data_IF_015452663336
#
_entry.id   IF_015452663336
#
_cell.length_a   1.000
_cell.length_b   1.000
_cell.length_c   1.000
_cell.angle_alpha   90.00
_cell.angle_beta   90.00
_cell.angle_gamma   90.00
#
_symmetry.space_group_name_H-M   'P 1'
#
loop_
_entity.id
_entity.type
_entity.pdbx_description
1 polymer ?
#
# COMPACT_ATOMS: atom_id res chain seq x y z
N UNK A 1 -0.49 -3.00 -61.84
CA UNK A 1 -0.60 -2.30 -60.09
C UNK A 1 -1.65 -2.56 -59.21
N UNK A 2 -2.32 -3.52 -59.14
CA UNK A 2 -3.39 -3.53 -57.74
C UNK A 2 -2.69 -4.58 -57.09
N UNK A 3 -1.43 -5.49 -57.35
CA UNK A 3 -1.04 -6.86 -56.18
C UNK A 3 -0.16 -5.85 -55.08
N UNK A 4 0.59 -4.75 -56.13
CA UNK A 4 1.42 -3.98 -55.12
C UNK A 4 1.29 -3.00 -53.99
N UNK A 5 -0.39 -2.82 -54.29
CA UNK A 5 -0.92 -2.13 -53.43
C UNK A 5 -1.65 -3.09 -52.37
N UNK A 6 -2.12 -4.37 -52.64
CA UNK A 6 -2.74 -5.22 -51.80
C UNK A 6 -1.41 -5.27 -50.59
N UNK A 7 -0.22 -5.92 -51.51
CA UNK A 7 0.89 -5.63 -50.12
C UNK A 7 1.31 -4.62 -49.07
N UNK A 8 0.82 -3.34 -49.64
CA UNK A 8 1.31 -2.54 -48.92
C UNK A 8 0.35 -2.55 -47.96
N UNK A 9 -1.25 -2.45 -48.14
CA UNK A 9 -2.17 -2.56 -47.22
C UNK A 9 -2.06 -3.49 -46.02
N UNK A 10 -1.54 -5.13 -46.05
CA UNK A 10 -1.69 -5.42 -45.14
C UNK A 10 -0.34 -5.87 -44.56
N UNK A 11 0.91 -5.33 -44.84
CA UNK A 11 2.04 -4.76 -43.95
C UNK A 11 1.31 -3.67 -43.39
N UNK A 12 0.78 -2.70 -43.42
CA UNK A 12 0.16 -1.80 -42.75
C UNK A 12 -0.91 -2.66 -41.50
N UNK A 13 -1.30 -3.01 -42.08
CA UNK A 13 -2.47 -3.76 -41.01
C UNK A 13 -2.13 -4.62 -39.94
N UNK A 14 -0.91 -5.56 -40.38
CA UNK A 14 -0.44 -6.04 -39.68
C UNK A 14 0.53 -5.24 -38.36
N UNK A 15 1.26 -4.52 -38.95
CA UNK A 15 1.98 -3.18 -38.35
C UNK A 15 1.04 -2.92 -37.46
N UNK A 16 0.17 -2.50 -37.92
CA UNK A 16 -1.34 -1.37 -36.40
C UNK A 16 -1.62 -2.42 -35.62
N UNK A 17 -2.07 -3.83 -35.98
CA UNK A 17 -2.54 -5.13 -35.33
C UNK A 17 -1.18 -5.28 -34.05
N UNK A 18 -0.22 -5.72 -35.05
CA UNK A 18 0.99 -5.98 -33.81
C UNK A 18 1.20 -4.20 -32.67
N UNK A 19 1.28 -3.72 -33.61
CA UNK A 19 1.03 -2.17 -32.78
C UNK A 19 0.53 -1.36 -31.75
N UNK A 20 -0.64 -2.14 -32.26
CA UNK A 20 -2.25 -1.83 -31.54
C UNK A 20 -2.06 -2.83 -29.86
N UNK A 21 -2.12 -4.06 -30.25
CA UNK A 21 -1.72 -5.28 -29.46
C UNK A 21 -0.82 -4.91 -28.47
N UNK A 22 0.34 -4.33 -28.92
CA UNK A 22 1.71 -3.69 -28.00
C UNK A 22 1.25 -2.67 -26.92
N UNK A 23 0.27 -1.43 -27.96
CA UNK A 23 -0.29 -0.31 -26.79
C UNK A 23 -1.22 -1.26 -26.15
N UNK A 24 -2.03 -2.18 -26.46
CA UNK A 24 -2.85 -2.04 -25.25
C UNK A 24 -2.50 -3.03 -24.17
N UNK A 25 -1.34 -3.99 -24.35
CA UNK A 25 -0.91 -4.62 -23.02
C UNK A 25 0.02 -3.78 -22.24
N UNK A 26 0.85 -3.52 -22.77
CA UNK A 26 2.34 -3.00 -21.92
C UNK A 26 2.99 -3.84 -22.34
N UNK A 27 3.09 -4.80 -22.37
CA UNK A 27 3.64 -5.92 -23.13
C UNK A 27 3.02 -7.32 -23.21
N UNK A 28 3.33 -7.71 -23.89
CA UNK A 28 3.00 -9.25 -24.96
C UNK A 28 3.00 -10.19 -23.62
N UNK A 29 3.82 -10.24 -23.02
CA UNK A 29 4.84 -11.44 -21.86
C UNK A 29 4.24 -10.61 -20.38
N UNK A 30 3.77 -11.63 -19.08
CA UNK A 30 3.46 -11.25 -18.17
C UNK A 30 4.20 -10.64 -17.58
N UNK A 31 4.20 -9.92 -16.79
CA UNK A 31 5.64 -9.53 -15.91
C UNK A 31 4.99 -9.71 -14.13
N UNK A 32 6.48 -10.25 -13.86
CA UNK A 32 6.55 -9.83 -12.04
C UNK A 32 7.46 -8.88 -11.44
N UNK A 33 6.74 -8.50 -10.27
CA UNK A 33 7.58 -7.51 -9.73
C UNK A 33 7.49 -8.03 -8.17
N UNK A 34 8.14 -8.85 -7.50
CA UNK A 34 8.18 -8.96 -6.08
C UNK A 34 9.40 -7.70 -5.28
N UNK A 35 8.83 -7.63 -4.45
CA UNK A 35 9.42 -6.69 -3.15
C UNK A 35 9.93 -7.74 -2.04
N UNK A 36 11.24 -7.29 -1.63
CA UNK A 36 11.70 -8.89 -0.65
C UNK A 36 11.95 -8.21 0.57
N UNK A 37 11.69 -8.20 1.82
CA UNK A 37 12.04 -7.86 3.33
C UNK A 37 13.23 -8.37 3.37
N UNK A 38 14.52 -7.28 3.54
CA UNK A 38 15.68 -7.41 3.95
C UNK A 38 16.29 -8.03 4.82
N UNK A 39 15.52 -7.68 5.77
CA UNK A 39 16.13 -8.82 7.47
C UNK A 39 14.84 -9.10 8.48
N UNK A 40 13.42 -10.01 7.40
CA UNK A 40 12.77 -10.43 8.14
C UNK A 40 12.77 -10.84 9.71
N UNK A 41 12.04 -10.86 10.47
CA UNK A 41 11.75 -11.24 11.99
C UNK A 41 10.66 -12.20 11.93
N UNK A 42 10.26 -13.73 12.08
CA UNK A 42 9.10 -14.04 11.81
C UNK A 42 8.34 -13.59 13.34
N UNK A 43 6.99 -13.32 12.86
CA UNK A 43 5.89 -13.10 14.32
C UNK A 43 5.63 -14.15 14.90
N UNK A 44 5.82 -14.71 16.20
CA UNK A 44 5.50 -15.68 16.88
C UNK A 44 3.57 -15.84 17.60
N UNK A 45 3.65 -14.37 17.71
CA UNK A 45 2.30 -13.83 18.43
C UNK A 45 2.10 -12.46 18.56
N UNK A 46 0.65 -12.00 18.89
CA UNK A 46 0.74 -10.58 18.73
C UNK A 46 -0.45 -10.24 20.18
N UNK A 47 -0.08 -9.49 20.56
CA UNK A 47 -1.01 -8.71 21.76
C UNK A 47 -2.09 -8.07 20.91
N UNK A 48 -2.95 -6.74 21.47
CA UNK A 48 -3.62 -6.29 21.67
C UNK A 48 -2.14 -4.84 20.55
N UNK A 49 -1.72 -4.71 21.24
CA UNK A 49 -1.30 -3.46 21.10
C UNK A 49 0.62 -3.92 20.44
N UNK A 50 0.96 -4.78 20.42
CA UNK A 50 2.25 -5.12 19.80
C UNK A 50 2.21 -6.66 19.05
N UNK A 51 3.33 -6.60 18.26
CA UNK A 51 4.19 -7.98 17.22
C UNK A 51 5.21 -8.75 18.63
N UNK A 52 4.86 -9.78 18.74
CA UNK A 52 6.05 -10.51 19.63
C UNK A 52 6.32 -11.28 18.57
N UNK A 53 7.84 -10.89 18.20
CA UNK A 53 8.93 -11.39 17.39
C UNK A 53 9.37 -12.87 17.90
N UNK A 54 10.12 -13.30 17.10
CA UNK A 54 10.80 -14.81 17.23
C UNK A 54 12.04 -14.78 18.05
N UNK A 55 12.88 -13.57 18.09
CA UNK A 55 13.86 -13.19 18.87
C UNK A 55 12.81 -12.61 20.44
N UNK A 56 11.85 -12.83 20.58
CA UNK A 56 10.87 -12.81 21.87
C UNK A 56 10.97 -10.50 22.04
N UNK A 57 11.27 -10.27 20.50
CA UNK A 57 11.15 -8.54 20.79
C UNK A 57 10.21 -8.17 20.47
N UNK A 58 9.47 -7.07 21.64
CA UNK A 58 8.26 -6.55 21.43
C UNK A 58 8.14 -5.68 20.51
N UNK A 59 7.23 -5.35 19.20
CA UNK A 59 7.26 -4.46 18.28
C UNK A 59 5.84 -3.37 18.37
N UNK A 60 5.59 -2.49 18.78
CA UNK A 60 4.54 -1.66 18.51
C UNK A 60 4.48 -0.99 17.58
N UNK A 61 3.06 -0.88 16.63
CA UNK A 61 3.17 -0.02 15.37
C UNK A 61 2.92 1.79 15.63
N UNK A 62 3.62 2.31 15.14
CA UNK A 62 3.50 3.70 15.47
C UNK A 62 1.67 4.30 14.71
N UNK A 63 1.41 4.62 15.94
CA UNK A 63 0.46 5.36 15.97
C UNK A 63 -1.15 4.93 16.54
N UNK A 64 -0.85 3.15 16.17
CA UNK A 64 -1.69 2.18 16.29
C UNK A 64 -1.92 1.49 17.80
N UNK A 65 -3.05 1.83 18.74
CA UNK A 65 -3.25 1.11 20.06
C UNK A 65 -4.20 -0.05 19.73
N UNK A 66 -4.47 -0.47 18.58
CA UNK A 66 -5.12 -2.08 18.87
C UNK A 66 -4.96 -2.06 17.16
N UNK A 67 -4.24 -3.65 17.19
CA UNK A 67 -3.36 -4.17 16.20
C UNK A 67 -4.39 -5.23 15.53
N UNK A 68 -5.09 -5.36 14.27
CA UNK A 68 -6.16 -5.71 13.95
C UNK A 68 -5.99 -7.25 13.60
N UNK A 69 -5.14 -7.83 14.77
CA UNK A 69 -4.35 -9.27 14.36
C UNK A 69 -5.37 -10.26 13.59
N UNK A 70 -7.13 -10.02 13.78
CA UNK A 70 -7.68 -11.38 13.10
C UNK A 70 -7.67 -10.51 11.87
N UNK A 71 -7.94 -9.72 11.02
CA UNK A 71 -8.12 -9.08 10.33
C UNK A 71 -7.33 -10.46 8.95
N UNK A 72 -7.62 -11.08 8.17
CA UNK A 72 -7.00 -11.80 7.29
C UNK A 72 -5.79 -11.02 6.19
N UNK A 73 -6.20 -9.88 5.94
CA UNK A 73 -5.23 -8.98 5.70
C UNK A 73 -3.84 -8.58 5.91
N UNK A 74 -3.95 -8.29 7.48
CA UNK A 74 -3.15 -7.90 8.69
C UNK A 74 -2.40 -9.38 8.31
N UNK A 75 -2.84 -11.03 8.71
CA UNK A 75 -2.18 -11.81 9.16
C UNK A 75 -1.30 -12.09 7.85
N UNK A 76 -1.64 -11.94 6.92
CA UNK A 76 -1.06 -12.43 5.57
C UNK A 76 0.04 -11.40 5.30
N UNK A 77 -0.34 -10.12 5.77
CA UNK A 77 0.82 -9.16 5.42
C UNK A 77 2.17 -9.67 6.40
N UNK A 78 2.00 -9.95 7.80
CA UNK A 78 3.10 -10.54 8.77
C UNK A 78 3.03 -11.67 8.38
N UNK A 79 2.94 -13.03 7.35
CA UNK A 79 2.95 -13.88 7.29
C UNK A 79 4.30 -14.55 6.81
N UNK A 80 5.38 -13.65 6.29
CA UNK A 80 6.46 -14.03 5.23
C UNK A 80 7.82 -13.15 6.41
N UNK A 81 6.65 -12.73 7.66
CA UNK A 81 7.76 -12.05 9.09
C UNK A 81 7.53 -10.57 8.39
N UNK A 82 8.19 -10.22 9.46
CA UNK A 82 8.31 -8.22 9.63
C UNK A 82 9.68 -7.70 9.61
N UNK A 83 9.63 -6.41 9.01
CA UNK A 83 10.82 -6.21 8.99
C UNK A 83 10.96 -4.62 9.62
N UNK A 84 11.45 -4.20 10.64
CA UNK A 84 11.92 -2.88 10.94
C UNK A 84 12.74 -2.13 10.63
N UNK A 85 12.67 -1.12 9.99
CA UNK A 85 13.47 0.19 9.21
C UNK A 85 14.01 0.81 10.28
N UNK A 86 14.81 1.48 9.58
CA UNK A 86 15.77 3.09 10.62
C UNK A 86 15.08 3.66 11.62
N UNK A 87 13.52 4.28 10.83
CA UNK A 87 12.75 4.91 11.37
C UNK A 87 11.84 4.26 12.56
N UNK A 88 12.06 3.45 12.74
CA UNK A 88 10.91 2.42 13.29
C UNK A 88 9.52 2.14 12.60
N UNK A 89 9.50 2.05 11.74
CA UNK A 89 8.87 1.74 10.58
C UNK A 89 8.43 0.26 10.84
N UNK A 90 7.65 -0.35 11.14
CA UNK A 90 7.17 -2.19 10.98
C UNK A 90 6.71 -2.24 9.24
N UNK A 91 7.45 -3.23 8.69
CA UNK A 91 7.55 -3.51 7.34
C UNK A 91 6.79 -5.02 7.04
N UNK A 92 5.47 -5.27 5.97
CA UNK A 92 5.22 -6.64 6.28
C UNK A 92 5.34 -6.85 4.66
N UNK A 93 5.08 -7.92 3.71
CA UNK A 93 4.74 -8.00 2.70
C UNK A 93 3.40 -8.51 2.16
N UNK A 94 2.92 -7.72 1.33
CA UNK A 94 1.44 -8.28 0.61
C UNK A 94 1.30 -8.54 -0.96
N UNK A 95 0.37 -9.20 -1.20
CA UNK A 95 0.08 -9.16 -2.40
C UNK A 95 -1.11 -8.47 -2.98
N UNK A 96 -0.31 -7.58 -4.07
CA UNK A 96 -1.66 -6.19 -4.28
C UNK A 96 -1.73 -6.98 -5.92
N UNK A 97 -3.30 -6.98 -6.11
CA UNK A 97 -3.51 -7.03 -7.03
C UNK A 97 -3.54 -6.17 -8.71
N UNK A 98 -3.78 -6.62 -9.80
CA UNK A 98 -3.09 -5.94 -10.97
C UNK A 98 -3.94 -4.36 -10.68
N UNK A 99 -3.51 -3.81 -11.37
CA UNK A 99 -4.23 -1.94 -11.23
C UNK A 99 -5.00 -2.35 -12.94
N UNK A 100 -6.37 -1.76 -12.43
CA UNK A 100 -6.94 -1.85 -13.66
C UNK A 100 -6.53 -1.70 -15.38
N UNK A 101 -6.97 -2.27 -15.76
CA UNK A 101 -6.70 -1.75 -17.14
C UNK A 101 -5.44 -2.61 -17.86
N UNK A 102 -4.17 -2.05 -18.42
CA UNK A 102 -3.32 -2.49 -19.38
C UNK A 102 -2.25 -2.93 -18.38
N UNK A 103 -2.13 -2.90 -17.42
CA UNK A 103 -0.98 -3.16 -16.28
C UNK A 103 -0.13 -4.87 -16.78
N UNK A 104 0.90 -4.52 -17.33
CA UNK A 104 1.59 -5.68 -17.43
C UNK A 104 2.18 -6.29 -16.15
N UNK A 105 2.13 -6.10 -14.68
CA UNK A 105 2.37 -6.73 -14.20
C UNK A 105 1.00 -7.24 -13.40
N UNK A 106 1.84 -8.92 -13.87
CA UNK A 106 0.26 -9.78 -13.33
C UNK A 106 0.64 -10.07 -11.99
N UNK A 107 1.56 -10.46 -11.56
CA UNK A 107 1.48 -10.72 -9.55
C UNK A 107 2.34 -9.66 -9.14
N UNK A 108 2.21 -8.99 -8.18
CA UNK A 108 3.04 -8.03 -7.88
C UNK A 108 2.74 -8.58 -6.03
N UNK A 109 4.07 -8.09 -5.63
CA UNK A 109 3.99 -8.53 -3.88
C UNK A 109 4.93 -6.93 -3.40
N UNK A 110 4.41 -6.62 -2.56
CA UNK A 110 4.72 -5.22 -2.45
C UNK A 110 5.44 -5.00 -0.57
N UNK A 111 6.05 -4.31 -0.33
CA UNK A 111 6.25 -4.06 1.17
C UNK A 111 5.34 -3.06 1.37
N UNK A 112 4.65 -3.21 2.65
CA UNK A 112 3.63 -2.55 3.22
C UNK A 112 4.38 -2.13 4.84
N UNK A 113 3.72 -0.81 4.84
CA UNK A 113 4.17 -0.10 6.28
C UNK A 113 2.55 -0.90 6.89
N UNK A 114 2.59 -1.41 7.97
CA UNK A 114 2.00 -1.77 8.72
C UNK A 114 1.07 -1.24 9.74
N UNK A 115 1.48 -0.13 10.17
CA UNK A 115 0.89 0.93 10.70
C UNK A 115 -0.15 1.52 9.98
N UNK A 116 -0.19 1.63 8.84
CA UNK A 116 -0.90 2.17 7.41
C UNK A 116 -2.19 1.46 7.38
N UNK A 117 -1.70 -0.36 6.90
CA UNK A 117 -2.39 -1.17 6.64
C UNK A 117 -3.16 -1.01 8.02
N UNK A 118 -2.74 -1.19 9.51
CA UNK A 118 -3.62 -1.65 10.78
C UNK A 118 -4.85 -0.42 10.41
N UNK A 119 -3.96 0.72 10.11
CA UNK A 119 -4.94 2.02 10.64
C UNK A 119 -6.62 1.97 9.90
N UNK A 120 -5.74 1.31 8.36
CA UNK A 120 -7.54 1.00 6.82
C UNK A 120 -7.98 0.13 7.35
N UNK A 121 -7.99 -0.97 8.39
CA UNK A 121 -8.42 -1.83 8.57
C UNK A 121 -9.42 -1.80 9.62
N UNK A 122 -8.98 -1.30 10.45
CA UNK A 122 -9.41 -0.62 12.47
C UNK A 122 -8.86 0.44 12.10
N UNK A 123 -9.68 1.55 11.67
CA UNK A 123 -9.95 3.41 12.66
C UNK A 123 -9.82 3.44 13.62
N UNK A 124 -10.91 2.61 14.53
CA UNK A 124 -10.98 2.63 16.12
C UNK A 124 -9.46 2.13 16.82
N UNK A 125 -8.71 1.37 15.90
CA UNK A 125 -7.71 1.46 16.70
C UNK A 125 -6.38 2.17 16.52
N UNK A 126 -6.55 2.88 16.15
CA UNK A 126 -5.93 4.45 15.65
C UNK A 126 -5.63 5.54 17.33
N UNK A 127 -4.19 5.49 17.64
CA UNK A 127 -4.28 6.00 19.06
C UNK A 127 -4.58 7.50 18.57
N UNK A 128 -5.88 7.95 19.61
CA UNK A 128 -6.32 9.15 19.59
C UNK A 128 -5.83 10.69 20.20
N UNK A 129 -4.40 9.78 21.13
CA UNK A 129 -3.79 10.70 21.97
C UNK A 129 -2.74 11.48 21.19
N UNK A 130 -2.54 10.47 19.66
CA UNK A 130 -2.00 10.96 18.78
C UNK A 130 -2.39 11.92 17.59
N UNK A 131 -2.99 11.16 17.18
CA UNK A 131 -4.20 11.24 15.95
C UNK A 131 -5.16 12.16 16.10
N UNK A 132 -5.70 13.29 15.28
CA UNK A 132 -7.12 14.09 15.61
C UNK A 132 -7.77 13.10 15.69
N UNK A 133 -8.82 13.24 16.80
CA UNK A 133 -10.42 12.76 16.26
C UNK A 133 -10.98 12.91 14.71
N UNK A 134 -11.58 14.06 14.15
CA UNK A 134 -11.62 13.98 13.15
C UNK A 134 -11.04 13.47 12.02
N UNK A 135 -9.67 13.40 12.07
CA UNK A 135 -9.41 12.44 10.99
C UNK A 135 -9.40 11.12 11.14
N UNK A 136 -9.16 10.68 12.38
CA UNK A 136 -9.67 9.48 12.64
C UNK A 136 -11.26 8.91 11.85
N UNK A 137 -12.41 9.54 12.36
CA UNK A 137 -13.65 9.73 11.82
C UNK A 137 -13.65 9.76 10.34
N UNK A 138 -12.69 10.22 9.76
CA UNK A 138 -12.80 10.82 8.03
C UNK A 138 -12.20 9.73 7.39
N UNK A 139 -11.07 8.53 8.36
CA UNK A 139 -10.80 7.75 7.65
C UNK A 139 -11.49 6.36 7.94
N UNK A 140 -12.45 6.50 8.88
CA UNK A 140 -13.60 5.24 9.50
C UNK A 140 -14.62 5.40 8.35
N UNK A 141 -14.71 7.05 7.83
CA UNK A 141 -16.40 7.08 7.20
C UNK A 141 -15.67 6.69 5.43
N UNK A 142 -14.47 6.79 4.74
CA UNK A 142 -14.34 7.08 3.60
C UNK A 142 -13.24 6.65 3.15
N UNK A 143 -11.67 5.90 4.12
CA UNK A 143 -11.11 5.36 3.90
C UNK A 143 -10.79 4.17 4.42
N UNK A 144 -11.62 3.13 5.28
CA UNK A 144 -11.45 2.32 5.59
C UNK A 144 -11.17 0.77 4.62
N UNK A 145 -10.51 0.01 5.17
CA UNK A 145 -10.60 -1.17 3.81
C UNK A 145 -11.97 -2.56 4.96
N UNK A 146 -12.88 -2.42 4.29
CA UNK A 146 -13.65 -3.47 4.39
C UNK A 146 -13.75 -4.69 3.96
N UNK A 147 -13.14 -5.72 4.68
CA UNK A 147 -12.98 -6.66 4.28
C UNK A 147 -13.86 -7.64 4.36
N UNK A 148 -14.17 -7.79 2.60
CA UNK A 148 -15.70 -8.37 2.12
C UNK A 148 -14.72 -9.49 1.64
N UNK A 149 -15.08 -10.88 1.88
CA UNK A 149 -15.07 -12.07 1.51
C UNK A 149 -15.83 -12.70 -0.06
N UNK A 150 -16.45 -11.23 -0.40
CA UNK A 150 -17.37 -11.81 -1.33
C UNK A 150 -16.35 -11.41 -2.88
N UNK A 151 -15.83 -10.07 -2.69
CA UNK A 151 -14.53 -9.51 -3.84
C UNK A 151 -13.60 -11.00 -4.18
N UNK A 152 -13.30 -10.73 -5.27
CA UNK A 152 -12.04 -11.86 -5.56
C UNK A 152 -10.98 -11.92 -5.40
N UNK A 153 -10.39 -10.72 -5.22
CA UNK A 153 -8.92 -9.74 -4.73
C UNK A 153 -8.68 -10.39 -3.14
N UNK A 154 -9.88 -9.97 -2.01
CA UNK A 154 -9.76 -10.15 -0.63
C UNK A 154 -9.98 -11.82 -0.11
N UNK A 155 -10.54 -12.84 -1.06
CA UNK A 155 -10.74 -14.39 -1.19
C UNK A 155 -9.08 -14.97 -1.02
N UNK A 156 -8.29 -14.41 -1.58
CA UNK A 156 -6.98 -14.70 -1.80
C UNK A 156 -5.88 -13.57 -0.58
N UNK A 157 -6.41 -13.08 -0.27
CA UNK A 157 -6.05 -12.24 1.21
C UNK A 157 -4.92 -11.01 0.24
N UNK A 158 -5.14 -10.62 -0.60
CA UNK A 158 -4.76 -9.64 -1.68
C UNK A 158 -5.31 -8.12 -1.38
N UNK A 159 -4.53 -7.12 -1.48
CA UNK A 159 -5.11 -5.90 -1.69
C UNK A 159 -5.52 -5.45 -2.57
N UNK A 160 -6.75 -4.89 -2.97
CA UNK A 160 -6.64 -4.36 -4.15
C UNK A 160 -5.91 -2.67 -4.25
N UNK A 161 -5.76 -2.39 -5.71
CA UNK A 161 -5.12 -0.52 -5.90
C UNK A 161 -6.30 0.68 -4.91
N UNK A 162 -7.29 0.13 -4.58
CA UNK A 162 -8.08 1.00 -3.38
C UNK A 162 -8.04 1.06 -2.49
N UNK A 163 -7.73 -0.26 -1.78
CA UNK A 163 -6.97 -0.38 -0.28
C UNK A 163 -5.49 0.03 0.03
N UNK A 164 -5.11 0.29 -1.44
CA UNK A 164 -3.29 0.86 -1.36
C UNK A 164 -4.14 2.38 -1.16
N UNK A 165 -4.88 2.31 -2.06
CA UNK A 165 -4.91 4.37 -1.95
C UNK A 165 -5.53 4.83 -0.39
N UNK A 166 -6.35 3.91 0.50
CA UNK A 166 -6.80 3.83 1.67
C UNK A 166 -5.79 4.04 2.77
N UNK A 167 -4.39 2.97 2.15
CA UNK A 167 -3.41 3.05 3.22
C UNK A 167 -2.74 4.23 2.81
N UNK A 168 -2.34 4.56 1.47
CA UNK A 168 -2.06 6.34 1.74
C UNK A 168 -2.60 7.44 2.06
N UNK A 169 -3.87 7.47 2.24
CA UNK A 169 -4.74 8.05 3.20
C UNK A 169 -4.05 8.39 4.36
N UNK A 170 -4.42 6.78 4.92
CA UNK A 170 -3.80 7.18 6.49
C UNK A 170 -3.02 7.52 6.85
N UNK A 171 -1.46 6.99 5.98
CA UNK A 171 0.11 7.98 5.91
C UNK A 171 -0.49 9.35 5.93
N UNK A 172 -0.97 9.98 5.45
CA UNK A 172 -0.93 11.22 5.27
C UNK A 172 -2.04 12.02 6.29
N UNK A 173 -3.02 11.41 7.52
CA UNK A 173 -2.92 11.49 8.52
C UNK A 173 -2.24 11.57 9.46
N UNK A 174 -1.58 10.61 9.23
CA UNK A 174 -0.39 10.42 10.49
C UNK A 174 0.81 11.40 10.77
N UNK A 175 1.27 11.72 9.23
CA UNK A 175 2.10 12.91 8.51
C UNK A 175 1.01 14.48 8.97
N UNK A 176 0.70 14.34 8.95
CA UNK A 176 -0.38 15.66 8.95
C UNK A 176 -0.22 15.84 10.84
N UNK A 177 -0.87 14.78 11.85
CA UNK A 177 -0.91 14.67 12.72
C UNK A 177 0.67 15.26 13.47
N UNK A 178 1.48 14.22 12.92
CA UNK A 178 2.73 14.38 13.70
C UNK A 178 3.41 15.96 13.17
N UNK A 179 3.22 16.28 12.37
CA UNK A 179 3.16 18.26 11.98
C UNK A 179 2.78 18.96 13.00
N UNK A 180 1.40 18.71 13.40
CA UNK A 180 0.37 19.58 14.46
C UNK A 180 0.93 19.42 15.57
N UNK A 181 1.93 18.06 16.19
CA UNK A 181 2.57 18.23 17.50
C UNK A 181 3.57 18.18 17.77
N UNK A 182 4.92 18.68 16.49
CA UNK A 182 6.25 19.30 16.29
C UNK A 182 6.06 20.33 15.15
N UNK A 183 5.05 21.59 15.85
CA UNK A 183 5.20 22.73 14.83
C UNK A 183 6.30 22.98 14.68
N UNK A 184 7.21 23.07 13.30
CA UNK A 184 8.22 23.21 12.96
C UNK A 184 8.40 25.13 13.20
N UNK A 185 9.59 25.81 14.39
CA UNK A 185 9.46 26.71 14.54
C UNK A 185 9.59 27.17 12.41
N UNK A 186 8.31 28.18 12.75
CA UNK A 186 8.07 28.97 11.58
C UNK A 186 9.67 30.14 11.36
N UNK A 187 10.08 29.62 10.04
CA UNK A 187 11.24 29.93 10.28
C UNK A 187 10.98 31.73 9.93
N UNK A 188 10.89 32.51 11.14
CA UNK A 188 10.62 33.74 11.17
C UNK A 188 11.39 34.81 10.36
N UNK A 189 12.47 34.12 9.65
CA UNK A 189 13.57 34.80 8.86
C UNK A 189 12.62 35.17 7.63
N UNK A 190 11.77 34.91 6.99
CA UNK A 190 10.81 35.38 5.95
C UNK A 190 10.62 36.84 6.03
N UNK A 191 9.93 37.60 7.78
CA UNK A 191 9.48 38.73 7.86
C UNK A 191 10.12 39.80 8.13
N UNK A 192 11.66 40.29 7.63
CA UNK A 192 12.02 41.34 7.84
C UNK A 192 11.70 41.94 6.24
N UNK A 193 11.35 43.52 6.29
CA UNK A 193 11.31 44.14 5.48
C UNK A 193 12.21 44.77 4.45
N UNK A 194 12.35 44.15 3.54
CA UNK A 194 13.12 44.93 2.27
C UNK A 194 12.94 46.03 2.46
N UNK A 195 13.93 46.76 3.06
CA UNK A 195 14.20 48.37 3.29
C UNK A 195 15.08 48.89 1.57
#
# INVERSE_FOLDING_TARGET
MTQLRHIRWLALCLVLILGGLTYFTGTPIPLWHFEELNNPVAVTSATANALILEDGVEVTLPFISEIPYDSPLFKAAITEGVEINEDGAALGLMWLDRNCGLDPVVWRKVRVNLSDLAGALHPSGIDESIVHPEAIEHLAVYKRIDYEPSSRSHKKNHLTLWDRSNMQAVRRQFEFSATLANPTPLDNAALTPRH
#
